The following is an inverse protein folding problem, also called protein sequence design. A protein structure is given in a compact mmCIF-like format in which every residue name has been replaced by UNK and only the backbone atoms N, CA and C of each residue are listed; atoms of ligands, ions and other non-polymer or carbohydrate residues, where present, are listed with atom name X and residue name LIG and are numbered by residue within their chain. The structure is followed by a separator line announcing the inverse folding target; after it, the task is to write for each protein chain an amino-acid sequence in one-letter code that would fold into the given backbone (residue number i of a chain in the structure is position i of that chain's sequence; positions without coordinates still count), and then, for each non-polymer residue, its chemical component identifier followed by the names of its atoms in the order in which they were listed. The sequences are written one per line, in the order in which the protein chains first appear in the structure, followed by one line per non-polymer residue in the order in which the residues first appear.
data_IF_712474345320
#
_entry.id   IF_712474345320
#
_cell.length_a   1.000
_cell.length_b   1.000
_cell.length_c   1.000
_cell.angle_alpha   90.00
_cell.angle_beta   90.00
_cell.angle_gamma   90.00
#
_symmetry.space_group_name_H-M   'P 1'
#
loop_
_entity.id
_entity.type
_entity.pdbx_description
1 polymer ?
#
# COMPACT_ATOMS: atom_id res chain seq x y z
N UNK A 1 15.62 13.22 11.85
CA UNK A 1 15.85 11.59 12.02
C UNK A 1 16.81 11.36 11.21
N UNK A 2 17.75 10.65 11.47
CA UNK A 2 18.86 10.00 10.25
C UNK A 2 18.80 8.78 9.98
N UNK A 3 18.42 8.14 8.73
CA UNK A 3 18.14 7.29 8.30
C UNK A 3 19.57 6.48 8.36
N UNK A 4 19.52 4.87 8.46
CA UNK A 4 20.79 3.89 8.15
C UNK A 4 21.27 4.10 6.39
N UNK A 5 22.53 3.95 5.86
CA UNK A 5 23.35 3.88 4.95
C UNK A 5 22.18 2.93 4.06
N UNK A 6 21.41 1.68 4.69
CA UNK A 6 20.91 0.57 3.91
C UNK A 6 19.61 1.58 3.37
N UNK A 7 19.04 2.05 4.56
CA UNK A 7 17.61 2.46 4.57
C UNK A 7 17.65 3.43 3.67
N UNK A 8 18.31 3.91 3.79
CA UNK A 8 18.63 5.27 1.97
C UNK A 8 18.67 4.50 1.06
N UNK A 9 19.86 3.45 0.91
CA UNK A 9 20.18 2.82 -0.29
C UNK A 9 18.49 2.14 -0.78
N UNK A 10 17.91 1.82 -0.23
CA UNK A 10 16.25 1.20 -0.01
C UNK A 10 16.01 2.02 -0.94
N UNK A 11 15.42 3.05 -0.53
CA UNK A 11 14.67 4.84 -0.19
C UNK A 11 15.32 5.25 -1.76
N UNK A 12 16.53 4.81 -2.15
CA UNK A 12 17.34 5.72 -3.42
C UNK A 12 16.90 4.81 -4.48
N UNK A 13 16.39 3.79 -4.50
CA UNK A 13 16.37 2.57 -6.05
C UNK A 13 14.84 2.15 -5.87
N UNK A 14 13.61 2.93 -5.04
CA UNK A 14 12.75 2.35 -5.32
C UNK A 14 11.88 3.72 -5.59
N UNK A 15 11.00 3.20 -6.65
CA UNK A 15 10.06 4.91 -6.67
C UNK A 15 8.25 4.94 -6.09
N UNK A 16 8.14 3.37 -5.65
CA UNK A 16 6.80 3.29 -5.35
C UNK A 16 6.99 2.61 -3.85
N UNK A 17 6.38 3.25 -3.03
CA UNK A 17 5.90 2.30 -1.81
C UNK A 17 4.35 1.83 -1.62
N UNK A 18 4.40 1.43 -0.15
CA UNK A 18 3.03 0.95 0.11
C UNK A 18 2.53 1.88 1.41
N UNK A 19 1.76 2.96 1.40
CA UNK A 19 1.06 3.77 2.34
C UNK A 19 -0.22 2.95 2.95
N UNK A 20 -0.03 3.05 4.06
CA UNK A 20 -1.01 2.39 5.10
C UNK A 20 -1.52 3.81 5.81
N UNK A 21 -2.70 3.53 5.72
CA UNK A 21 -3.66 4.79 7.06
C UNK A 21 -4.82 3.91 7.80
N UNK A 22 -4.92 4.38 9.06
CA UNK A 22 -6.13 3.95 9.81
C UNK A 22 -7.60 4.45 9.45
N UNK A 23 -8.42 3.98 9.16
CA UNK A 23 -9.41 3.84 8.22
C UNK A 23 -10.19 3.60 9.14
N UNK A 24 -10.55 3.97 10.19
CA UNK A 24 -11.67 3.12 11.07
C UNK A 24 -11.43 2.13 11.61
N UNK A 25 -12.18 0.75 11.46
CA UNK A 25 -11.49 -0.28 11.89
C UNK A 25 -10.51 -1.02 11.06
N UNK A 26 -10.50 -0.70 9.35
CA UNK A 26 -10.00 -1.89 8.21
C UNK A 26 -8.83 -1.03 7.80
N UNK A 27 -7.48 -1.10 7.66
CA UNK A 27 -6.55 -0.51 7.31
C UNK A 27 -6.96 -0.23 6.16
N UNK A 28 -6.46 1.12 5.47
CA UNK A 28 -6.41 1.59 4.24
C UNK A 28 -5.09 1.41 3.74
N UNK A 29 -4.76 1.01 2.71
CA UNK A 29 -3.43 0.11 2.23
C UNK A 29 -3.22 0.47 0.50
N UNK A 30 -2.74 1.35 -0.15
CA UNK A 30 -2.29 2.07 -1.04
C UNK A 30 -0.98 1.92 -2.07
N UNK A 31 -0.79 1.73 -2.74
CA UNK A 31 0.53 2.32 -3.57
C UNK A 31 0.70 4.18 -3.41
N UNK A 32 1.60 4.29 -2.92
CA UNK A 32 2.12 5.84 -3.81
C UNK A 32 3.23 6.03 -4.18
N UNK A 33 3.06 7.01 -5.50
CA UNK A 33 5.19 7.33 -5.76
C UNK A 33 5.26 8.62 -4.95
N UNK A 34 6.57 8.23 -4.24
CA UNK A 34 7.30 8.77 -3.37
C UNK A 34 8.73 9.47 -3.35
N UNK A 35 8.99 10.59 -2.84
CA UNK A 35 10.52 10.80 -2.50
C UNK A 35 11.10 11.03 -1.49
N UNK A 36 12.35 11.10 -1.02
CA UNK A 36 12.82 11.04 0.90
C UNK A 36 13.50 12.53 0.53
N UNK A 37 13.38 13.03 1.23
CA UNK A 37 14.12 14.78 1.28
C UNK A 37 13.77 15.30 2.76
N UNK A 38 14.91 15.67 3.33
CA UNK A 38 14.87 16.64 4.13
C UNK A 38 14.15 15.66 5.73
N UNK A 39 14.28 14.69 5.86
CA UNK A 39 14.07 13.55 6.67
C UNK A 39 12.26 13.25 6.44
N UNK A 40 11.91 13.75 5.43
CA UNK A 40 10.44 12.92 5.03
C UNK A 40 10.39 12.89 3.96
N UNK A 41 9.01 11.45 3.84
CA UNK A 41 8.69 11.52 2.58
C UNK A 41 7.90 12.19 1.74
N UNK A 42 7.59 12.55 0.93
CA UNK A 42 7.06 13.59 -0.06
C UNK A 42 6.27 12.90 -1.05
N UNK A 43 4.89 12.99 -0.99
CA UNK A 43 4.29 11.87 -2.44
C UNK A 43 3.16 13.18 -2.60
N UNK A 44 2.59 12.98 -3.87
CA UNK A 44 1.33 13.52 -4.59
C UNK A 44 0.03 12.53 -4.71
N UNK A 45 -1.08 13.81 -3.93
CA UNK A 45 -2.61 12.39 -4.46
C UNK A 45 -3.62 13.55 -4.99
N UNK A 46 -4.52 12.97 -5.64
CA UNK A 46 -6.04 13.83 -5.34
C UNK A 46 -6.10 14.78 -4.17
N UNK A 47 -6.89 15.78 -4.04
CA UNK A 47 -7.39 16.04 -3.27
C UNK A 47 -8.86 15.77 -2.53
N UNK A 48 -9.78 14.64 -3.43
CA UNK A 48 -10.65 13.93 -3.26
C UNK A 48 -10.56 12.59 -3.02
N UNK A 49 -9.11 12.16 -3.04
CA UNK A 49 -8.43 10.80 -2.89
C UNK A 49 -9.24 10.54 -1.10
N UNK A 50 -9.79 9.61 -0.50
CA UNK A 50 -10.15 9.21 0.80
C UNK A 50 -8.86 9.30 1.70
N UNK A 51 -7.64 8.64 1.41
CA UNK A 51 -5.88 9.29 2.09
C UNK A 51 -6.03 10.61 2.68
N UNK A 52 -6.83 11.63 1.90
CA UNK A 52 -6.55 13.10 2.34
C UNK A 52 -7.49 13.40 3.79
N UNK A 53 -8.85 12.72 3.59
CA UNK A 53 -9.64 12.70 4.93
C UNK A 53 -9.20 11.88 5.68
N UNK A 54 -8.73 10.58 5.66
CA UNK A 54 -8.36 9.63 7.11
C UNK A 54 -7.10 10.65 7.52
N UNK A 55 -6.20 10.94 6.29
CA UNK A 55 -4.68 11.76 7.12
C UNK A 55 -5.16 12.92 8.09
N UNK A 56 -6.17 13.90 7.29
CA UNK A 56 -6.61 14.71 8.62
C UNK A 56 -7.10 14.98 10.03
N UNK A 57 -7.87 13.59 9.84
CA UNK A 57 -8.57 12.73 11.12
C UNK A 57 -7.65 12.19 11.82
N UNK A 58 -6.87 11.22 11.48
CA UNK A 58 -6.29 10.30 12.30
C UNK A 58 -4.63 10.80 11.46
N UNK A 59 -3.47 11.37 11.82
CA UNK A 59 -2.46 11.63 10.63
C UNK A 59 -1.44 10.45 11.28
N UNK A 60 -1.70 9.25 11.86
CA UNK A 60 -0.63 8.01 12.17
C UNK A 60 -0.61 7.79 10.99
N UNK A 61 0.50 7.01 10.15
CA UNK A 61 0.58 6.62 8.91
C UNK A 61 2.31 5.68 8.89
N UNK A 62 1.78 4.66 8.12
CA UNK A 62 3.40 3.75 7.90
C UNK A 62 3.65 3.78 6.25
N UNK A 63 4.89 3.58 6.02
CA UNK A 63 5.02 3.26 4.43
C UNK A 63 5.96 2.61 4.59
N UNK A 64 6.01 1.53 3.59
CA UNK A 64 6.89 0.25 3.15
C UNK A 64 7.25 0.44 2.08
N UNK A 65 8.85 0.43 1.97
CA UNK A 65 9.53 0.47 0.99
C UNK A 65 10.15 -1.11 0.57
N UNK A 66 9.70 -1.65 -0.35
CA UNK A 66 10.27 -2.95 -1.28
C UNK A 66 11.10 -2.92 -1.66
N UNK A 67 12.53 -3.11 -1.42
CA UNK A 67 13.86 -3.36 -2.12
C UNK A 67 14.23 -4.61 -2.47
N UNK A 68 13.01 -5.53 -2.20
CA UNK A 68 13.74 -7.09 -2.50
C UNK A 68 13.79 -8.31 -1.60
N UNK A 69 15.47 -8.42 -1.15
CA UNK A 69 15.43 -9.16 -0.24
C UNK A 69 14.98 -8.29 0.86
N UNK A 70 14.84 -6.82 1.05
CA UNK A 70 14.81 -6.41 2.43
C UNK A 70 13.58 -4.94 2.23
N UNK A 71 13.38 -5.05 2.86
CA UNK A 71 12.03 -3.87 3.11
C UNK A 71 12.40 -2.69 4.12
N UNK A 72 12.05 -1.26 4.12
CA UNK A 72 12.14 -0.36 5.10
C UNK A 72 10.89 -0.02 5.28
N UNK A 73 10.20 -0.37 6.51
CA UNK A 73 9.04 0.12 7.38
C UNK A 73 9.63 1.88 8.03
N UNK A 74 8.75 2.67 7.19
CA UNK A 74 8.75 3.76 8.09
C UNK A 74 7.74 4.44 8.51
N UNK A 75 7.72 5.24 9.92
CA UNK A 75 6.38 5.15 10.79
C UNK A 75 6.20 6.83 11.61
N UNK A 76 5.04 7.33 11.12
CA UNK A 76 5.26 8.74 11.82
C UNK A 76 3.48 9.25 11.06
N UNK A 77 3.99 10.53 11.49
CA UNK A 77 2.89 11.51 11.19
C UNK A 77 2.77 12.67 9.60
N UNK A 78 1.31 12.04 8.72
CA UNK A 78 0.88 12.22 7.43
C UNK A 78 0.59 13.58 7.29
N UNK A 79 1.13 14.79 6.82
CA UNK A 79 0.47 15.59 6.80
C UNK A 79 -0.44 16.26 5.21
N UNK A 80 -1.11 17.06 5.34
CA UNK A 80 -1.76 17.17 4.24
C UNK A 80 -1.81 18.72 3.58
N UNK A 81 -1.12 18.96 2.47
CA UNK A 81 -0.48 20.21 2.11
C UNK A 81 -1.62 20.41 0.97
N UNK A 82 -2.18 21.97 1.00
CA UNK A 82 -3.19 21.70 -0.26
C UNK A 82 -3.05 23.36 -0.55
N UNK A 83 -2.46 23.39 -1.90
CA UNK A 83 -2.55 24.87 -2.60
C UNK A 83 -3.05 25.71 -2.58
N UNK A 84 -4.41 25.52 -2.55
CA UNK A 84 -5.33 25.95 -3.05
C UNK A 84 -6.06 26.69 -1.25
N UNK A 85 -5.32 26.06 -0.12
CA UNK A 85 -5.48 26.96 0.78
C UNK A 85 -4.63 27.50 1.82
N UNK A 86 -4.75 29.21 1.63
CA UNK A 86 -4.04 30.10 2.36
C UNK A 86 -3.42 29.67 3.61
N UNK A 87 -3.86 29.07 4.62
CA UNK A 87 -3.42 28.56 5.65
C UNK A 87 -2.16 27.82 5.75
N UNK A 88 -2.51 27.24 4.61
CA UNK A 88 -0.72 26.17 4.11
C UNK A 88 -0.07 26.60 3.41
N UNK A 89 -0.20 27.64 2.88
CA UNK A 89 0.59 28.43 1.71
C UNK A 89 1.45 28.64 3.25
N UNK A 90 0.62 29.81 4.28
CA UNK A 90 1.47 30.45 5.49
C UNK A 90 2.44 28.82 6.04
N UNK A 91 2.37 28.46 6.08
CA UNK A 91 3.00 26.82 6.97
C UNK A 91 3.94 26.33 6.15
N UNK A 92 3.96 26.15 4.82
CA UNK A 92 5.19 25.90 3.83
C UNK A 92 5.99 26.95 3.93
N UNK A 93 5.34 28.28 3.59
CA UNK A 93 6.12 29.41 3.91
C UNK A 93 7.28 29.62 5.26
N UNK A 94 6.26 29.43 6.47
CA UNK A 94 7.12 29.21 7.85
C UNK A 94 8.44 28.29 7.97
N UNK A 95 7.70 26.87 7.07
CA UNK A 95 9.45 25.71 6.96
C UNK A 95 9.81 26.07 5.96
N UNK A 96 10.20 27.13 5.19
CA UNK A 96 11.55 27.65 4.77
C UNK A 96 11.62 26.56 3.48
N UNK A 97 13.07 26.80 2.44
CA UNK A 97 13.36 26.60 1.57
C UNK A 97 13.16 25.04 1.68
N UNK A 98 13.14 23.81 2.66
CA UNK A 98 12.99 22.97 2.82
C UNK A 98 11.92 21.91 2.13
N UNK A 99 11.20 22.47 2.33
CA UNK A 99 9.75 22.33 1.81
C UNK A 99 9.87 22.41 0.38
N UNK A 100 10.22 23.76 -0.61
CA UNK A 100 10.23 23.57 -2.13
C UNK A 100 11.39 23.14 -2.95
N UNK A 101 12.72 22.30 -1.98
CA UNK A 101 13.49 21.30 -2.35
C UNK A 101 12.91 19.54 -2.22
N UNK A 102 12.07 19.48 -0.82
CA UNK A 102 11.43 18.32 -0.92
C UNK A 102 10.44 18.19 -2.38
N UNK A 103 9.69 19.66 -3.26
CA UNK A 103 8.98 19.04 -3.82
C UNK A 103 9.49 19.31 -5.24
N UNK A 104 10.96 19.85 -5.42
CA UNK A 104 11.71 19.79 -6.70
C UNK A 104 12.37 18.14 -6.57
N UNK A 105 12.76 18.46 -5.45
CA UNK A 105 13.22 16.63 -5.46
C UNK A 105 12.33 15.29 -5.64
N UNK A 106 11.20 15.43 -5.50
CA UNK A 106 9.63 14.93 -5.92
C UNK A 106 9.47 14.74 -7.46
N UNK A 107 9.74 15.81 -7.81
CA UNK A 107 9.24 16.33 -8.95
C UNK A 107 10.78 15.51 -10.15
N UNK A 108 11.81 15.90 -9.87
CA UNK A 108 12.46 15.05 -10.44
C UNK A 108 12.66 13.63 -10.33
N UNK A 109 12.66 13.09 -9.31
CA UNK A 109 13.24 11.89 -8.92
C UNK A 109 11.72 11.08 -9.75
N UNK A 110 10.78 11.47 -9.74
CA UNK A 110 9.17 10.88 -10.24
C UNK A 110 8.89 11.88 -11.93
N UNK A 111 9.67 12.18 -12.49
CA UNK A 111 9.89 12.81 -13.69
C UNK A 111 9.42 11.36 -14.80
N UNK A 112 9.39 10.15 -14.43
CA UNK A 112 9.11 9.24 -15.79
C UNK A 112 7.67 9.58 -15.45
N UNK A 113 6.93 9.24 -13.76
CA UNK A 113 5.66 9.05 -13.74
C UNK A 113 4.85 10.45 -14.21
N UNK A 114 5.73 11.47 -13.89
CA UNK A 114 5.24 12.90 -14.50
C UNK A 114 4.93 12.56 -15.75
N UNK A 115 5.53 12.44 -16.66
CA UNK A 115 5.71 11.86 -18.00
C UNK A 115 4.36 11.32 -18.53
N UNK A 116 4.52 9.86 -17.92
CA UNK A 116 3.48 8.70 -17.76
C UNK A 116 2.21 9.67 -17.47
N UNK A 117 1.97 10.36 -16.42
CA UNK A 117 0.57 11.13 -16.18
C UNK A 117 0.47 12.37 -17.43
N UNK A 118 1.26 12.62 -18.12
CA UNK A 118 1.20 13.97 -19.12
C UNK A 118 0.19 13.07 -20.39
N UNK A 119 1.08 11.77 -20.74
CA UNK A 119 0.22 11.04 -21.55
C UNK A 119 -1.29 10.50 -21.30
N UNK A 120 -1.22 10.01 -19.90
CA UNK A 120 -2.31 10.07 -19.25
C UNK A 120 -3.57 10.78 -19.84
N UNK A 121 -3.20 11.97 -20.12
CA UNK A 121 -4.30 13.65 -19.40
C UNK A 121 -5.32 13.05 -20.37
N UNK A 122 -5.59 12.70 -21.50
CA UNK A 122 -7.36 12.85 -22.55
C UNK A 122 -7.81 11.21 -21.44
N UNK A 123 -7.35 10.43 -20.66
CA UNK A 123 -8.19 9.44 -19.87
C UNK A 123 -8.47 9.69 -17.97
N UNK A 124 -7.80 10.75 -17.69
CA UNK A 124 -7.96 11.23 -16.24
C UNK A 124 -9.29 11.74 -16.20
N UNK A 125 -9.72 11.02 -14.96
CA UNK A 125 -11.35 11.59 -14.68
C UNK A 125 -10.70 12.95 -13.95
N UNK A 126 -11.59 14.08 -14.19
CA UNK A 126 -11.24 15.37 -13.46
C UNK A 126 -11.03 15.17 -12.10
N UNK A 127 -11.46 14.43 -11.19
CA UNK A 127 -10.88 14.13 -9.47
C UNK A 127 -9.32 14.00 -9.81
N UNK A 128 -8.81 13.92 -10.66
CA UNK A 128 -7.14 13.30 -10.78
C UNK A 128 -6.56 14.44 -11.76
N UNK A 129 -7.05 15.26 -12.16
CA UNK A 129 -6.17 16.49 -12.83
C UNK A 129 -5.03 16.67 -12.04
N UNK A 130 -4.55 17.36 -12.78
CA UNK A 130 -3.20 18.08 -12.24
C UNK A 130 -3.45 19.16 -11.16
N UNK A 131 -3.87 20.03 -11.72
CA UNK A 131 -4.84 20.99 -11.16
C UNK A 131 -5.72 20.50 -9.84
N UNK A 132 -5.80 19.71 -9.14
CA UNK A 132 -6.87 18.58 -8.21
C UNK A 132 -5.91 18.01 -7.42
N UNK A 133 -3.86 17.52 -7.44
CA UNK A 133 -3.22 17.32 -6.39
C UNK A 133 -2.85 18.13 -5.52
N UNK A 134 -3.08 17.52 -4.00
CA UNK A 134 -2.45 18.06 -3.27
C UNK A 134 -0.97 17.16 -3.03
N UNK A 135 -0.45 18.04 -1.88
CA UNK A 135 1.03 17.49 -1.33
C UNK A 135 0.91 16.62 -0.09
N UNK A 136 1.45 15.42 -0.11
CA UNK A 136 1.60 14.50 1.33
C UNK A 136 2.84 14.51 2.06
N UNK A 137 3.03 15.04 2.93
CA UNK A 137 3.98 15.26 3.84
C UNK A 137 4.21 14.11 4.86
N UNK A 138 5.09 12.91 4.87
CA UNK A 138 5.23 12.23 6.20
C UNK A 138 6.19 12.18 6.73
N UNK A 139 6.17 12.83 7.94
CA UNK A 139 7.22 12.91 9.05
C UNK A 139 7.79 11.91 9.81
N UNK A 140 8.87 11.25 9.30
CA UNK A 140 9.51 10.38 9.82
C UNK A 140 9.82 10.25 11.53
N UNK A 141 8.55 9.85 12.31
CA UNK A 141 9.22 9.45 13.87
C UNK A 141 10.24 7.94 14.20
N UNK A 142 9.91 7.38 13.27
CA UNK A 142 10.61 5.67 13.45
C UNK A 142 10.70 5.35 12.09
N UNK A 143 11.76 4.15 11.98
CA UNK A 143 12.30 3.46 10.70
C UNK A 143 12.69 2.16 11.38
N UNK A 144 12.36 1.52 10.96
CA UNK A 144 12.59 -0.22 10.76
C UNK A 144 13.25 -0.68 9.18
N UNK A 145 14.12 -1.57 9.06
CA UNK A 145 14.79 -2.02 8.62
C UNK A 145 14.03 -3.90 8.83
N UNK A 146 13.10 -4.23 7.90
CA UNK A 146 12.24 -5.50 7.74
C UNK A 146 12.63 -6.10 7.04
N UNK A 147 12.61 -8.29 7.08
CA UNK A 147 13.11 -8.86 6.28
C UNK A 147 12.36 -8.74 5.52
N UNK A 148 13.08 -9.09 4.17
CA UNK A 148 11.92 -9.67 3.00
C UNK A 148 12.03 -10.86 3.24
N UNK A 149 11.55 -11.17 2.15
CA UNK A 149 11.99 -12.77 1.32
C UNK A 149 12.07 -13.04 -0.10
N UNK A 150 13.34 -13.46 -0.64
CA UNK A 150 13.20 -13.46 -2.17
C UNK A 150 12.18 -14.80 -2.71
N UNK A 151 11.11 -13.92 -3.37
CA UNK A 151 9.77 -14.22 -3.70
C UNK A 151 10.11 -14.66 -4.49
N UNK A 152 9.80 -16.39 -4.96
CA UNK A 152 9.88 -16.81 -6.19
C UNK A 152 8.69 -16.48 -7.54
N UNK A 153 9.13 -17.16 -8.44
CA UNK A 153 7.74 -17.14 -9.32
C UNK A 153 6.50 -17.61 -8.44
N UNK A 154 5.42 -17.29 -8.91
CA UNK A 154 3.92 -18.12 -7.84
C UNK A 154 3.32 -18.77 -9.13
N UNK A 155 2.86 -19.75 -8.66
CA UNK A 155 1.63 -20.51 -9.43
C UNK A 155 0.43 -19.29 -9.47
N UNK A 156 -0.85 -19.35 -10.13
CA UNK A 156 -1.91 -18.16 -10.59
C UNK A 156 -2.66 -18.57 -9.43
N UNK A 157 -3.04 -17.88 -8.31
CA UNK A 157 -4.14 -17.69 -7.98
C UNK A 157 -5.07 -16.29 -7.75
N UNK A 158 -6.31 -16.46 -7.78
CA UNK A 158 -7.39 -15.48 -8.31
C UNK A 158 -7.21 -14.48 -7.16
N UNK A 159 -7.37 -13.51 -6.93
CA UNK A 159 -7.80 -12.79 -5.96
C UNK A 159 -9.53 -12.46 -5.87
N UNK A 160 -10.17 -12.61 -5.08
CA UNK A 160 -11.50 -12.37 -4.53
C UNK A 160 -12.39 -11.44 -4.90
N UNK A 161 -13.47 -11.59 -5.35
CA UNK A 161 -14.43 -10.75 -5.32
C UNK A 161 -13.92 -9.12 -6.31
N UNK A 162 -12.88 -8.95 -7.17
CA UNK A 162 -12.03 -8.18 -8.44
C UNK A 162 -12.91 -8.57 -10.05
N UNK A 163 -13.07 -7.63 -10.42
CA UNK A 163 -13.23 -7.95 -12.34
C UNK A 163 -12.33 -8.93 -12.66
N UNK A 164 -12.53 -10.17 -13.21
CA UNK A 164 -11.86 -10.65 -14.47
C UNK A 164 -10.90 -10.56 -14.72
N UNK A 165 -10.42 -9.04 -15.62
CA UNK A 165 -9.33 -8.87 -15.75
C UNK A 165 -8.63 -8.40 -14.68
N UNK A 166 -8.95 -7.83 -13.80
CA UNK A 166 -7.86 -7.57 -12.91
C UNK A 166 -7.28 -8.95 -12.00
N UNK A 167 -8.14 -9.66 -11.75
CA UNK A 167 -7.81 -11.06 -11.75
C UNK A 167 -6.88 -11.49 -12.14
N UNK A 168 -7.10 -11.56 -13.44
CA UNK A 168 -5.88 -12.31 -14.64
C UNK A 168 -4.65 -11.33 -14.60
N UNK A 169 -4.54 -9.89 -14.33
CA UNK A 169 -3.37 -9.86 -14.19
C UNK A 169 -2.64 -9.83 -12.75
N UNK A 170 -3.34 -10.00 -11.63
CA UNK A 170 -2.89 -10.34 -10.68
C UNK A 170 -2.07 -11.73 -9.87
N UNK A 171 -2.90 -12.56 -11.00
CA UNK A 171 -2.80 -14.16 -10.64
C UNK A 171 -1.70 -14.94 -10.64
N UNK A 172 -0.55 -14.13 -11.38
CA UNK A 172 0.93 -14.32 -11.48
C UNK A 172 1.80 -13.69 -10.64
N UNK A 173 0.99 -12.34 -9.60
CA UNK A 173 2.11 -11.68 -9.16
C UNK A 173 2.23 -12.26 -7.65
N UNK A 174 3.56 -12.68 -7.43
CA UNK A 174 4.12 -13.56 -5.96
C UNK A 174 4.15 -12.35 -5.34
N UNK A 175 4.33 -10.82 -5.24
CA UNK A 175 4.70 -10.30 -3.78
C UNK A 175 2.94 -9.67 -3.51
N UNK A 176 2.97 -9.78 -2.42
CA UNK A 176 1.71 -9.30 -1.60
C UNK A 176 2.47 -9.05 -0.61
N UNK A 177 1.40 -7.64 -0.02
CA UNK A 177 1.63 -6.64 1.44
C UNK A 177 0.45 -7.26 2.40
N UNK A 178 0.92 -7.51 3.52
CA UNK A 178 -0.11 -7.94 4.65
C UNK A 178 0.00 -6.59 5.38
N UNK A 179 -1.15 -6.00 6.09
CA UNK A 179 -1.18 -5.09 6.65
C UNK A 179 -2.14 -5.26 7.88
N UNK A 180 -1.67 -4.68 9.14
CA UNK A 180 -2.70 -4.83 10.06
C UNK A 180 -2.20 -3.72 10.87
N UNK A 181 -3.02 -2.89 12.54
CA UNK A 181 -2.91 -2.41 13.37
C UNK A 181 -2.25 -2.93 14.54
N UNK A 182 -0.95 -2.46 14.91
CA UNK A 182 -0.82 -2.74 16.45
C UNK A 182 -0.20 -1.16 17.06
N UNK A 183 -0.45 -1.30 18.27
CA UNK A 183 -0.70 -0.12 19.34
C UNK A 183 -0.89 1.06 18.83
N UNK A 184 -1.98 1.08 17.85
CA UNK A 184 -2.56 1.96 17.02
C UNK A 184 -2.09 2.78 15.45
N UNK A 185 -1.12 1.68 15.54
CA UNK A 185 -0.26 2.27 14.41
C UNK A 185 -0.07 1.38 13.06
N UNK A 186 -0.24 1.59 11.99
CA UNK A 186 -0.54 1.27 10.91
C UNK A 186 1.09 0.06 10.93
N UNK A 187 1.15 -1.30 10.55
CA UNK A 187 2.46 -2.44 10.15
C UNK A 187 2.08 -2.50 8.67
N UNK A 188 2.72 -2.34 7.82
CA UNK A 188 2.76 -3.08 6.61
C UNK A 188 4.25 -4.05 6.35
N UNK A 189 4.02 -5.39 6.15
CA UNK A 189 5.63 -6.71 5.84
C UNK A 189 5.16 -7.21 4.13
N UNK A 190 6.18 -7.21 3.47
CA UNK A 190 5.55 -8.14 2.62
C UNK A 190 5.54 -9.19 3.19
N UNK A 191 4.56 -9.85 2.02
CA UNK A 191 4.20 -11.24 2.52
C UNK A 191 4.19 -12.39 1.33
N UNK A 192 3.91 -13.38 1.83
CA UNK A 192 3.43 -14.66 0.52
C UNK A 192 2.15 -14.32 1.28
N UNK A 193 1.18 -15.05 -0.20
CA UNK A 193 -0.13 -14.93 -0.22
C UNK A 193 -0.64 -16.41 -1.11
N UNK A 194 -1.83 -16.24 -0.91
CA UNK A 194 -2.67 -17.41 -1.48
C UNK A 194 -3.99 -17.57 -1.30
N UNK A 195 -4.67 -17.85 -2.40
CA UNK A 195 -6.34 -18.21 -2.42
C UNK A 195 -6.74 -19.75 -3.41
N UNK A 196 -7.05 -20.31 -1.83
CA UNK A 196 -7.83 -21.74 -2.20
C UNK A 196 -8.98 -21.75 -1.58
N UNK A 197 -9.87 -21.90 -2.73
CA UNK A 197 -11.57 -22.19 -2.49
C UNK A 197 -11.99 -21.14 -1.91
N UNK A 198 -11.76 -19.92 -2.17
CA UNK A 198 -12.12 -18.45 -1.88
C UNK A 198 -11.47 -18.02 -0.56
N UNK A 199 -10.66 -18.86 0.54
CA UNK A 199 -10.23 -18.79 1.71
C UNK A 199 -8.62 -17.94 0.88
N UNK A 200 -8.32 -16.77 1.98
CA UNK A 200 -7.40 -15.77 1.49
C UNK A 200 -5.90 -16.42 2.67
N UNK A 201 -5.22 -17.37 1.85
CA UNK A 201 -4.05 -17.44 2.93
C UNK A 201 -2.98 -16.57 3.36
N UNK A 202 -1.90 -15.84 3.90
CA UNK A 202 -1.28 -14.85 4.16
C UNK A 202 -0.03 -14.83 5.10
N UNK A 203 1.09 -15.23 4.70
CA UNK A 203 2.20 -15.60 5.91
C UNK A 203 3.21 -14.47 5.72
N UNK A 204 3.38 -12.99 6.09
CA UNK A 204 4.14 -11.78 6.16
C UNK A 204 5.97 -12.19 6.73
N UNK A 205 6.49 -11.54 5.92
CA UNK A 205 7.91 -12.23 6.21
C UNK A 205 8.74 -12.28 7.70
N UNK A 206 7.73 -11.23 8.64
CA UNK A 206 8.63 -11.36 9.78
C UNK A 206 6.55 -10.85 9.93
N UNK A 207 6.84 -10.68 11.53
CA UNK A 207 5.65 -10.70 12.86
C UNK A 207 4.43 -11.33 12.33
N UNK A 208 3.75 -10.94 13.61
CA UNK A 208 2.09 -11.92 13.04
C UNK A 208 0.93 -10.99 13.37
N UNK A 209 0.22 -10.60 13.30
CA UNK A 209 -0.73 -10.04 13.33
C UNK A 209 -1.83 -11.25 14.00
N UNK A 210 -2.36 -10.35 15.48
CA UNK A 210 -3.34 -11.16 16.26
C UNK A 210 -4.18 -11.85 15.57
N UNK A 211 -5.51 -12.99 16.37
CA UNK A 211 -6.15 -13.52 15.65
C UNK A 211 -7.39 -12.06 16.16
N UNK A 212 -8.33 -12.67 14.99
CA UNK A 212 -8.99 -11.15 15.05
C UNK A 212 -8.83 -9.64 14.73
N UNK A 213 -7.41 -9.36 14.52
CA UNK A 213 -7.20 -8.18 14.09
C UNK A 213 -7.46 -7.90 12.94
N UNK A 214 -7.51 -6.29 13.21
CA UNK A 214 -8.50 -6.01 11.66
C UNK A 214 -6.94 -6.09 10.50
N UNK A 215 -7.12 -6.11 9.24
CA UNK A 215 -6.38 -6.24 8.52
C UNK A 215 -6.27 -6.03 6.95
N UNK A 216 -5.28 -5.95 6.30
CA UNK A 216 -5.48 -6.11 4.86
C UNK A 216 -4.23 -7.21 4.35
N UNK A 217 -4.76 -7.45 3.06
CA UNK A 217 -3.59 -8.36 1.90
C UNK A 217 -4.01 -6.98 0.27
N UNK A 218 -2.43 -6.56 -0.04
CA UNK A 218 -2.21 -5.91 -0.80
C UNK A 218 -1.62 -6.61 -1.68
N UNK A 219 -2.20 -6.57 -3.31
CA UNK A 219 -1.83 -6.99 -4.16
C UNK A 219 -1.70 -6.13 -5.49
N UNK A 220 -0.54 -5.94 -5.99
CA UNK A 220 0.11 -5.12 -7.17
C UNK A 220 0.56 -5.64 -8.08
N UNK A 221 0.33 -5.21 -9.55
CA UNK A 221 1.45 -5.23 -10.12
C UNK A 221 1.85 -3.84 -11.03
N UNK A 222 3.21 -3.37 -10.24
CA UNK A 222 3.10 -1.92 -11.29
C UNK A 222 3.54 -2.12 -12.52
N UNK A 223 2.94 -0.81 -12.71
CA UNK A 223 4.08 -0.60 -14.76
C UNK A 223 5.12 0.82 -13.97
N UNK A 224 6.07 0.71 -14.49
CA UNK A 224 7.19 2.12 -14.55
C UNK A 224 7.04 3.00 -14.40
N UNK A 225 6.00 3.32 -15.36
CA UNK A 225 6.09 4.10 -16.11
C UNK A 225 4.46 5.16 -16.14
N UNK A 226 3.52 4.53 -16.62
CA UNK A 226 2.40 4.44 -16.99
C UNK A 226 0.93 4.58 -15.47
N UNK A 227 0.73 4.93 -14.75
CA UNK A 227 0.37 5.41 -14.05
C UNK A 227 -1.29 4.60 -14.19
N UNK A 228 -1.97 5.23 -15.38
CA UNK A 228 -3.51 4.07 -16.27
C UNK A 228 -2.99 2.50 -16.22
N UNK A 229 -1.65 2.57 -16.59
CA UNK A 229 -1.82 0.44 -15.98
C UNK A 229 -1.32 0.10 -15.16
N UNK A 230 -1.37 0.90 -13.53
CA UNK A 230 -0.89 -0.15 -12.86
C UNK A 230 -2.46 -0.46 -12.37
N UNK A 231 -2.22 -1.96 -11.53
CA UNK A 231 -3.48 -2.70 -11.63
C UNK A 231 -3.11 -3.48 -10.35
N UNK A 232 -3.91 -3.52 -9.13
CA UNK A 232 -4.04 -3.77 -7.93
C UNK A 232 -5.13 -4.01 -7.46
N UNK A 233 -5.18 -4.44 -6.30
CA UNK A 233 -6.32 -5.08 -5.28
C UNK A 233 -6.28 -4.70 -4.04
N UNK A 234 -6.57 -4.32 -2.88
CA UNK A 234 -6.69 -4.54 -1.44
C UNK A 234 -8.04 -5.38 -0.77
N UNK A 235 -7.35 -6.29 -0.47
CA UNK A 235 -8.39 -7.27 0.04
C UNK A 235 -8.15 -6.87 1.57
N UNK A 236 -9.61 -6.24 2.23
CA UNK A 236 -9.14 -5.83 4.01
C UNK A 236 -10.46 -6.86 4.60
N UNK A 237 -10.08 -7.18 5.87
CA UNK A 237 -10.93 -7.84 6.67
C UNK A 237 -10.19 -8.51 8.23
N UNK A 238 -10.48 -9.35 8.90
CA UNK A 238 -9.99 -9.54 9.73
C UNK A 238 -9.12 -10.82 9.89
N UNK A 239 -7.90 -11.20 10.77
CA UNK A 239 -7.07 -12.06 10.26
C UNK A 239 -7.44 -12.88 11.38
N UNK A 240 -7.71 -14.30 10.62
CA UNK A 240 -7.85 -15.69 12.08
C UNK A 240 -6.93 -16.38 12.23
N UNK A 241 -6.55 -17.28 12.92
CA UNK A 241 -5.68 -18.42 13.41
C UNK A 241 -5.51 -19.20 12.15
N UNK A 242 -4.33 -19.44 11.14
CA UNK A 242 -4.15 -20.86 10.11
C UNK A 242 -3.03 -21.44 11.30
N UNK A 243 -2.92 -22.46 10.61
CA UNK A 243 -1.62 -23.13 10.10
C UNK A 243 -1.38 -24.24 9.33
N UNK A 244 -1.80 -24.27 8.34
CA UNK A 244 -1.78 -24.64 6.98
C UNK A 244 -0.97 -23.79 5.92
N UNK A 245 -0.16 -24.26 5.66
CA UNK A 245 1.15 -23.45 4.66
C UNK A 245 1.01 -24.23 3.59
N UNK A 246 0.29 -25.13 3.14
CA UNK A 246 0.81 -26.20 2.46
C UNK A 246 0.55 -25.79 0.89
N UNK A 247 -0.61 -25.05 1.18
CA UNK A 247 -1.32 -24.34 -0.02
C UNK A 247 -0.01 -22.96 -0.84
N UNK A 248 0.29 -22.40 0.55
CA UNK A 248 1.43 -21.13 0.02
C UNK A 248 2.40 -22.01 -0.12
N UNK A 249 3.18 -23.24 0.08
CA UNK A 249 4.25 -24.11 -0.22
C UNK A 249 4.09 -24.46 -1.93
N UNK A 250 2.96 -24.97 -2.36
CA UNK A 250 2.94 -25.42 -3.44
C UNK A 250 2.76 -24.30 -4.43
N UNK A 251 1.59 -23.19 -4.13
CA UNK A 251 1.72 -22.07 -4.78
C UNK A 251 3.40 -21.27 -5.39
N UNK A 252 4.25 -21.63 -4.38
CA UNK A 252 5.75 -20.89 -4.63
C UNK A 252 7.10 -21.65 -4.65
N UNK A 253 6.49 -23.29 -5.13
CA UNK A 253 7.23 -24.37 -5.21
C UNK A 253 8.40 -23.95 -4.48
N UNK A 254 8.21 -24.36 -3.17
CA UNK A 254 8.91 -24.00 -1.81
C UNK A 254 8.49 -24.81 -0.87
N UNK A 255 9.33 -25.65 -0.16
CA UNK A 255 8.97 -26.28 1.43
C UNK A 255 7.83 -25.33 2.22
N UNK A 256 7.05 -26.58 3.19
CA UNK A 256 6.52 -25.87 4.01
C UNK A 256 7.07 -25.58 5.36
N UNK A 257 8.40 -25.73 5.81
CA UNK A 257 9.36 -25.42 6.59
C UNK A 257 9.95 -24.05 6.07
N UNK A 258 9.68 -23.75 5.11
CA UNK A 258 10.34 -22.24 4.61
C UNK A 258 8.93 -20.94 4.65
N UNK A 259 7.69 -21.74 4.35
CA UNK A 259 6.65 -20.64 4.68
C UNK A 259 6.65 -20.04 5.77
N UNK A 260 6.54 -18.55 6.28
CA UNK A 260 7.01 -17.89 7.52
C UNK A 260 5.06 -18.47 8.08
N UNK A 261 4.86 -17.85 9.45
CA UNK A 261 3.43 -18.31 10.19
C UNK A 261 2.38 -17.66 9.28
N UNK A 262 1.45 -18.83 8.99
CA UNK A 262 0.11 -18.19 8.05
C UNK A 262 -0.74 -17.79 8.85
N UNK A 263 -1.68 -17.07 8.23
CA UNK A 263 -2.71 -16.60 8.84
C UNK A 263 -3.77 -16.42 7.53
N UNK A 264 -4.98 -16.77 8.37
CA UNK A 264 -6.16 -16.65 6.93
C UNK A 264 -6.77 -14.79 7.34
N UNK A 265 -6.91 -14.26 5.98
CA UNK A 265 -7.58 -13.34 6.08
C UNK A 265 -8.94 -13.30 5.79
N UNK A 266 -10.08 -13.41 6.52
CA UNK A 266 -11.74 -13.14 6.34
C UNK A 266 -11.65 -12.28 5.72
N UNK A 267 -12.68 -12.04 4.03
CA UNK A 267 -11.85 -11.12 3.91
C UNK A 267 -13.99 -10.08 3.72
N UNK A 268 -13.73 -9.22 4.14
CA UNK A 268 -15.09 -8.40 4.30
C UNK A 268 -15.00 -7.56 3.24
N UNK A 269 -14.59 -7.16 2.65
CA UNK A 269 -14.06 -5.31 1.77
C UNK A 269 -12.87 -5.70 0.60
N UNK A 270 -13.24 -6.09 -0.69
CA UNK A 270 -12.19 -5.82 -1.40
C UNK A 270 -12.55 -4.54 -2.71
N UNK A 271 -11.77 -3.94 -2.38
CA UNK A 271 -11.19 -2.63 -3.16
C UNK A 271 -10.42 -2.76 -4.63
N UNK A 272 -10.23 -2.75 -5.75
CA UNK A 272 -9.45 -3.09 -6.73
C UNK A 272 -9.47 -1.65 -7.37
N UNK A 273 -8.46 -1.62 -8.66
CA UNK A 273 -7.77 -0.96 -8.99
C UNK A 273 -7.47 -1.11 -10.53
N UNK A 274 -7.56 -0.87 -11.48
CA UNK A 274 -6.72 -0.36 -12.77
C UNK A 274 -7.05 1.50 -13.40
N UNK A 275 -5.39 1.34 -13.44
CA UNK A 275 -5.10 2.59 -13.29
C UNK A 275 -6.22 3.74 -12.52
N UNK A 276 -6.93 4.86 -13.11
CA UNK A 276 -7.86 5.44 -12.62
C UNK A 276 -9.17 5.00 -11.92
N UNK A 277 -9.67 3.79 -12.34
CA UNK A 277 -11.08 3.24 -12.35
C UNK A 277 -10.71 2.13 -10.61
N UNK A 278 -12.01 2.84 -10.35
CA UNK A 278 -11.68 2.08 -8.64
C UNK A 278 -13.04 1.22 -8.45
N UNK A 279 -12.85 0.21 -8.43
CA UNK A 279 -14.37 -0.65 -7.67
C UNK A 279 -13.92 -0.95 -6.34
N UNK A 280 -15.31 -1.34 -5.84
CA UNK A 280 -14.96 -1.86 -4.27
C UNK A 280 -16.15 -2.78 -4.54
N UNK A 281 -15.92 -4.00 -3.44
CA UNK A 281 -17.08 -5.14 -3.65
C UNK A 281 -17.17 -5.82 -2.68
N UNK A 282 -17.83 -6.47 -2.00
CA UNK A 282 -18.08 -6.98 -0.76
C UNK A 282 -18.13 -8.74 -0.90
N UNK A 283 -17.11 -9.60 -0.68
CA UNK A 283 -17.43 -10.48 -0.65
C UNK A 283 -18.47 -11.72 -0.63
N UNK A 284 -19.30 -12.73 -1.27
CA UNK A 284 -19.73 -13.50 -1.09
C UNK A 284 -20.07 -13.96 0.32
N UNK A 285 -19.04 -14.79 1.03
CA UNK A 285 -18.45 -15.09 2.66
C UNK A 285 -18.92 -13.90 3.41
N UNK A 286 -18.58 -12.73 3.30
CA UNK A 286 -19.24 -11.66 4.33
C UNK A 286 -20.82 -10.82 3.69
N UNK A 287 -21.03 -11.14 2.54
CA UNK A 287 -22.41 -11.33 2.20
C UNK A 287 -23.50 -12.19 3.33
N UNK A 288 -23.34 -13.29 3.06
CA UNK A 288 -23.89 -14.63 3.77
C UNK A 288 -24.13 -14.13 5.24
N UNK A 289 -23.09 -13.77 6.52
CA UNK A 289 -22.86 -13.28 7.57
C UNK A 289 -24.11 -12.22 8.15
N UNK A 290 -24.19 -11.17 6.97
CA UNK A 290 -24.35 -9.87 7.11
C UNK A 290 -26.19 -10.04 6.96
N UNK A 291 -26.78 -11.26 6.36
CA UNK A 291 -28.26 -11.90 6.03
C UNK A 291 -28.37 -12.78 7.28
N UNK A 292 -27.64 -13.50 8.29
CA UNK A 292 -28.26 -14.04 9.08
C UNK A 292 -28.04 -13.72 10.50
N UNK A 293 -27.29 -11.95 10.65
CA UNK A 293 -27.33 -11.28 11.32
C UNK A 293 -28.13 -9.95 11.94
N UNK A 294 -29.06 -9.98 10.51
CA UNK A 294 -30.56 -9.16 10.46
C UNK A 294 -31.84 -9.89 10.82
#
# INVERSE_FOLDING_TARGET
MKLTREANAILGRTSIGMLALRSGRLPLVNPAVFSFAGGSLWMTTSRYAAKTIIAKRDPRAAFLVDGGERAVLLRGGLEVFDPLKVSNDIRAVLEGPSFFLGMVGYALRNAPFVAGYALDLARLPREWMPYNRVVLRMRLGDADIVKGAPFPSAQAARVPAVPAEVSRRLAGVSRGYACWIEGGLPVVRPAFWEVDHGQVSVAPTSGRPRSGAPGALVVESHHRFRPSRMVGACVRGSFAASNDGAAIAERYGIEVAEVPPVMDLKPERVTSWRGFSITTAVPRPARQLRVAEG
#
